data_IF_873005008507
#
_entry.id   IF_873005008507
#
_cell.length_a   1.000
_cell.length_b   1.000
_cell.length_c   1.000
_cell.angle_alpha   90.00
_cell.angle_beta   90.00
_cell.angle_gamma   90.00
#
_symmetry.space_group_name_H-M   'P 1'
#
loop_
_entity.id
_entity.type
_entity.pdbx_description
1 polymer ?
#
# COMPACT_ATOMS: atom_id res chain seq x y z
N UNK A 1 -36.25 50.21 11.37
CA UNK A 1 -35.47 48.61 10.32
C UNK A 1 -34.70 47.94 11.09
N UNK A 2 -34.60 47.75 11.94
CA UNK A 2 -33.51 46.42 13.22
C UNK A 2 -33.62 45.28 12.75
N UNK A 3 -35.23 44.69 12.26
CA UNK A 3 -35.49 43.64 12.28
C UNK A 3 -35.11 41.86 11.20
N UNK A 4 -34.65 43.12 9.66
CA UNK A 4 -33.87 42.49 8.80
C UNK A 4 -32.77 42.19 8.42
N UNK A 5 -31.73 42.39 9.61
CA UNK A 5 -30.55 42.46 9.55
C UNK A 5 -30.55 40.51 10.74
N UNK A 6 -31.19 40.67 11.31
CA UNK A 6 -31.52 39.70 12.51
C UNK A 6 -31.99 38.42 11.80
N UNK A 7 -33.01 38.72 10.52
CA UNK A 7 -33.25 37.37 10.18
C UNK A 7 -32.48 36.88 8.78
N UNK A 8 -31.76 37.88 8.03
CA UNK A 8 -30.18 37.35 7.49
C UNK A 8 -29.44 36.96 8.13
N UNK A 9 -28.82 37.13 9.24
CA UNK A 9 -28.04 36.67 10.13
C UNK A 9 -28.64 35.11 10.48
N UNK A 10 -29.83 34.71 10.63
CA UNK A 10 -30.12 33.73 11.05
C UNK A 10 -30.49 32.42 10.21
N UNK A 11 -31.51 32.77 8.93
CA UNK A 11 -31.30 32.34 7.75
C UNK A 11 -29.77 32.41 7.48
N UNK A 12 -28.35 32.69 7.54
CA UNK A 12 -27.25 32.10 7.36
C UNK A 12 -26.82 31.24 8.54
N UNK A 13 -27.16 31.32 9.35
CA UNK A 13 -26.85 30.39 10.97
C UNK A 13 -27.27 29.21 10.21
N UNK A 14 -28.42 28.72 10.08
CA UNK A 14 -29.31 28.29 9.10
C UNK A 14 -28.61 27.37 8.10
N UNK A 15 -28.43 27.56 7.18
CA UNK A 15 -27.51 27.49 6.05
C UNK A 15 -26.48 26.73 6.65
N UNK A 16 -25.64 27.21 7.10
CA UNK A 16 -24.71 26.87 7.69
C UNK A 16 -24.45 25.70 8.28
N UNK A 17 -25.50 25.93 9.45
CA UNK A 17 -25.65 24.65 10.07
C UNK A 17 -26.10 22.80 9.51
N UNK A 18 -27.07 23.30 8.62
CA UNK A 18 -27.26 22.00 7.36
C UNK A 18 -26.11 22.14 6.63
N UNK A 19 -25.13 22.78 6.31
CA UNK A 19 -24.06 22.15 5.65
C UNK A 19 -23.47 21.54 6.55
N UNK A 20 -23.28 21.96 8.03
CA UNK A 20 -22.16 21.23 8.30
C UNK A 20 -22.72 19.44 9.26
N UNK A 21 -24.26 19.40 9.30
CA UNK A 21 -25.13 18.33 9.69
C UNK A 21 -24.77 17.38 8.41
N UNK A 22 -24.84 17.88 6.77
CA UNK A 22 -24.83 17.40 5.82
C UNK A 22 -23.12 16.47 5.88
N UNK A 23 -22.58 17.64 6.23
CA UNK A 23 -21.14 16.71 5.59
C UNK A 23 -20.50 16.21 6.97
N UNK A 24 -21.00 16.53 8.19
CA UNK A 24 -20.74 15.32 9.37
C UNK A 24 -21.27 13.84 8.96
N UNK A 25 -22.90 13.86 8.94
CA UNK A 25 -23.02 12.53 8.07
C UNK A 25 -22.14 12.07 6.88
N UNK A 26 -21.72 12.94 6.58
CA UNK A 26 -21.17 12.41 5.10
C UNK A 26 -19.71 11.25 5.18
N UNK A 27 -18.81 12.17 6.36
CA UNK A 27 -18.12 12.04 6.86
C UNK A 27 -18.24 10.46 7.52
N UNK A 28 -19.40 10.48 8.42
CA UNK A 28 -19.41 9.39 9.32
C UNK A 28 -20.18 7.57 8.23
N UNK A 29 -20.83 8.29 7.10
CA UNK A 29 -21.09 7.52 5.93
C UNK A 29 -20.00 6.71 5.42
N UNK A 30 -18.86 8.08 5.11
CA UNK A 30 -17.56 7.56 4.51
C UNK A 30 -16.72 6.45 5.33
N UNK A 31 -16.84 6.77 7.26
CA UNK A 31 -15.84 6.09 7.97
C UNK A 31 -16.60 4.17 7.93
N UNK A 32 -18.07 4.59 7.73
CA UNK A 32 -18.76 3.14 8.06
C UNK A 32 -17.87 2.58 7.03
N UNK A 33 -18.38 2.76 5.65
CA UNK A 33 -18.23 2.27 4.46
C UNK A 33 -16.62 2.05 3.85
N UNK A 34 -15.89 2.87 5.21
CA UNK A 34 -14.25 2.67 4.78
C UNK A 34 -14.16 1.18 5.94
N UNK A 35 -14.39 1.15 7.11
CA UNK A 35 -14.51 -0.03 7.86
C UNK A 35 -15.18 -1.12 7.76
N UNK A 36 -16.24 -1.41 6.57
CA UNK A 36 -16.86 -2.10 6.10
C UNK A 36 -15.94 -3.27 5.15
N UNK A 37 -15.42 -1.79 4.00
CA UNK A 37 -14.32 -2.40 2.95
C UNK A 37 -13.33 -2.73 3.56
N UNK A 38 -12.87 -2.48 4.75
CA UNK A 38 -11.22 -2.71 5.12
C UNK A 38 -11.50 -4.29 5.98
N UNK A 39 -12.87 -4.75 6.25
CA UNK A 39 -13.49 -5.66 6.98
C UNK A 39 -13.36 -6.80 5.94
N UNK A 40 -14.22 -6.45 5.01
CA UNK A 40 -14.45 -7.36 3.62
C UNK A 40 -12.44 -7.50 3.04
N UNK A 41 -11.98 -6.90 3.24
CA UNK A 41 -10.46 -6.57 2.84
C UNK A 41 -9.77 -7.66 3.81
N UNK A 42 -10.16 -7.65 5.05
CA UNK A 42 -9.50 -8.34 5.67
C UNK A 42 -9.61 -10.14 5.44
N UNK A 43 -10.87 -10.41 5.26
CA UNK A 43 -11.74 -11.71 4.79
C UNK A 43 -10.71 -11.88 3.46
N UNK A 44 -10.58 -11.41 2.64
CA UNK A 44 -9.25 -11.88 1.54
C UNK A 44 -7.81 -12.05 2.01
N UNK A 45 -7.48 -13.36 1.44
CA UNK A 45 -6.23 -13.72 1.68
C UNK A 45 -5.35 -12.45 1.15
N UNK A 46 -4.57 -12.46 1.76
CA UNK A 46 -3.44 -11.14 2.22
C UNK A 46 -2.88 -11.27 0.76
N UNK A 47 -2.93 -10.22 -0.60
CA UNK A 47 -2.78 -10.39 -2.09
C UNK A 47 -1.61 -10.75 -1.56
N UNK A 48 -0.34 -11.60 -1.88
CA UNK A 48 0.56 -12.09 -2.18
C UNK A 48 1.56 -10.45 -2.24
N UNK A 49 3.21 -10.50 -1.40
CA UNK A 49 3.37 -8.99 -1.36
C UNK A 49 3.63 -8.53 -2.53
N UNK A 50 3.58 -7.34 -3.04
CA UNK A 50 3.61 -6.60 -4.28
C UNK A 50 5.06 -6.27 -4.33
N UNK A 51 5.39 -6.99 -6.10
CA UNK A 51 6.50 -7.45 -6.62
C UNK A 51 7.50 -6.62 -6.01
N UNK A 52 8.05 -7.79 -4.41
CA UNK A 52 9.24 -7.27 -3.67
C UNK A 52 10.53 -7.85 -4.15
N UNK A 53 11.58 -7.63 -3.78
CA UNK A 53 12.94 -8.45 -3.65
C UNK A 53 12.61 -9.56 -3.30
N UNK A 54 11.58 -9.70 -2.64
CA UNK A 54 11.02 -11.56 -1.72
C UNK A 54 11.02 -12.48 -3.20
N UNK A 55 10.61 -11.85 -4.42
CA UNK A 55 10.27 -13.34 -5.74
C UNK A 55 11.71 -13.69 -5.50
N UNK A 56 12.66 -12.94 -5.77
CA UNK A 56 13.84 -13.77 -5.97
C UNK A 56 14.30 -14.50 -4.83
N UNK A 57 13.87 -14.58 -3.68
CA UNK A 57 14.20 -14.94 -2.65
C UNK A 57 13.61 -16.65 -2.55
N UNK A 58 11.75 -16.49 -3.17
CA UNK A 58 11.12 -17.46 -3.22
C UNK A 58 11.19 -18.55 -4.17
N UNK A 59 11.63 -18.21 -5.49
CA UNK A 59 12.14 -19.31 -6.66
C UNK A 59 13.60 -19.22 -5.91
N UNK A 60 14.45 -18.95 -5.62
CA UNK A 60 15.82 -19.79 -4.68
C UNK A 60 15.37 -20.42 -4.15
N UNK A 61 14.61 -20.69 -3.24
CA UNK A 61 13.96 -21.92 -2.74
C UNK A 61 13.19 -23.02 -3.05
N UNK A 62 13.05 -23.00 -4.63
CA UNK A 62 12.17 -23.77 -5.28
C UNK A 62 10.89 -23.48 -5.46
N UNK A 63 10.59 -22.27 -4.77
CA UNK A 63 8.86 -21.83 -4.78
C UNK A 63 8.53 -20.85 -5.96
N UNK A 64 7.70 -21.89 -7.28
CA UNK A 64 7.10 -21.16 -7.96
C UNK A 64 6.11 -20.37 -7.41
N UNK A 65 5.59 -19.34 -8.38
CA UNK A 65 4.77 -18.04 -8.24
C UNK A 65 3.24 -19.07 -8.23
N UNK A 66 2.42 -18.54 -7.23
CA UNK A 66 1.49 -18.82 -7.17
C UNK A 66 0.32 -19.13 -7.90
N UNK A 67 0.60 -18.69 -9.72
CA UNK A 67 -0.45 -19.21 -10.51
C UNK A 67 0.27 -20.38 -10.48
N UNK A 68 1.62 -20.76 -11.44
CA UNK A 68 1.82 -22.30 -11.24
C UNK A 68 1.40 -23.15 -10.56
N UNK A 69 1.28 -22.63 -9.37
CA UNK A 69 1.00 -23.97 -8.37
C UNK A 69 -0.68 -24.06 -8.29
N UNK A 70 -1.52 -23.47 -9.19
CA UNK A 70 -3.02 -24.18 -9.92
C UNK A 70 -2.62 -24.94 -11.01
N UNK A 71 -1.57 -25.03 -11.51
CA UNK A 71 -1.63 -26.06 -12.54
C UNK A 71 -1.35 -27.46 -12.61
N UNK A 72 -0.94 -28.12 -11.19
CA UNK A 72 -0.98 -29.20 -11.05
C UNK A 72 0.51 -29.91 -11.80
N UNK A 73 1.77 -29.17 -11.80
CA UNK A 73 2.53 -29.74 -12.69
C UNK A 73 3.07 -30.83 -11.78
N UNK A 74 3.40 -31.54 -12.51
CA UNK A 74 4.45 -32.63 -12.18
C UNK A 74 6.23 -32.33 -11.41
N UNK A 75 6.92 -32.84 -10.73
CA UNK A 75 8.18 -32.62 -10.05
C UNK A 75 8.67 -32.39 -10.97
N UNK A 76 9.03 -32.70 -12.15
CA UNK A 76 9.98 -32.33 -13.04
C UNK A 76 9.79 -31.45 -14.23
N UNK A 77 8.21 -31.30 -14.21
CA UNK A 77 7.88 -30.03 -15.28
C UNK A 77 8.13 -28.47 -13.64
N UNK A 78 7.45 -28.86 -12.39
CA UNK A 78 8.31 -27.47 -11.75
C UNK A 78 9.98 -27.05 -11.76
N UNK A 79 11.06 -28.49 -11.92
CA UNK A 79 11.94 -28.18 -11.77
C UNK A 79 12.53 -27.72 -13.21
N UNK A 80 11.87 -27.89 -14.27
CA UNK A 80 12.21 -27.10 -15.36
C UNK A 80 11.66 -25.79 -15.85
N UNK A 81 10.45 -25.31 -14.96
CA UNK A 81 10.14 -24.26 -14.92
C UNK A 81 10.77 -23.25 -13.90
N UNK A 82 11.20 -24.38 -13.00
CA UNK A 82 12.12 -22.92 -11.75
C UNK A 82 13.78 -22.73 -12.80
N UNK A 83 14.21 -24.28 -13.46
CA UNK A 83 15.11 -23.16 -14.06
C UNK A 83 15.09 -22.34 -15.04
N UNK A 84 14.24 -22.17 -16.38
CA UNK A 84 14.03 -21.06 -16.93
C UNK A 84 13.68 -20.46 -16.39
N UNK A 85 12.99 -19.74 -15.20
CA UNK A 85 12.73 -18.72 -14.67
C UNK A 85 14.17 -18.30 -13.72
N UNK A 86 14.55 -18.85 -13.29
CA UNK A 86 16.46 -18.42 -12.84
C UNK A 86 17.31 -18.19 -13.81
N UNK A 87 17.07 -18.66 -15.25
CA UNK A 87 17.79 -18.36 -16.44
C UNK A 87 17.43 -17.00 -17.08
N UNK A 88 16.18 -16.83 -16.85
CA UNK A 88 15.82 -15.66 -17.16
C UNK A 88 15.56 -13.91 -16.50
N UNK A 89 16.78 -14.32 -15.12
CA UNK A 89 16.76 -13.41 -14.32
C UNK A 89 17.36 -12.01 -15.05
N UNK A 90 18.50 -12.09 -15.11
CA UNK A 90 19.25 -11.53 -15.61
C UNK A 90 19.27 -10.47 -16.60
N UNK A 91 18.61 -11.02 -17.45
CA UNK A 91 17.70 -10.42 -18.06
C UNK A 91 16.77 -9.41 -17.80
N UNK A 92 15.75 -10.23 -16.99
CA UNK A 92 14.68 -8.92 -16.32
C UNK A 92 15.28 -8.04 -15.21
N UNK A 93 15.95 -8.38 -14.96
CA UNK A 93 16.91 -7.67 -14.10
C UNK A 93 17.43 -6.50 -14.34
N UNK A 94 18.34 -6.55 -15.85
CA UNK A 94 18.79 -5.80 -16.78
C UNK A 94 17.90 -4.69 -17.31
N UNK A 95 17.18 -5.25 -17.52
CA UNK A 95 15.73 -4.04 -18.15
C UNK A 95 14.99 -3.65 -16.75
N UNK A 96 14.69 -4.09 -15.74
CA UNK A 96 14.41 -2.97 -14.60
C UNK A 96 15.61 -2.08 -14.29
N UNK A 97 16.61 -2.48 -14.46
CA UNK A 97 17.67 -1.33 -13.91
C UNK A 97 18.44 -0.24 -14.72
N UNK A 98 17.74 -0.69 -16.36
CA UNK A 98 17.74 0.38 -16.98
C UNK A 98 16.19 1.47 -17.18
N UNK A 99 15.03 0.44 -16.82
CA UNK A 99 13.78 1.33 -16.28
C UNK A 99 14.13 1.98 -15.32
N UNK A 100 14.05 1.47 -14.62
CA UNK A 100 13.58 1.80 -12.80
C UNK A 100 14.05 3.49 -12.60
N UNK A 101 15.30 3.76 -13.03
CA UNK A 101 15.92 5.65 -13.45
C UNK A 101 14.80 6.37 -13.74
N UNK A 102 14.80 6.25 -15.24
CA UNK A 102 13.78 6.86 -15.59
C UNK A 102 12.34 7.07 -15.66
N UNK A 103 11.83 6.16 -14.80
CA UNK A 103 10.02 5.80 -14.11
C UNK A 103 10.26 6.72 -13.18
N UNK A 104 11.40 6.63 -12.08
CA UNK A 104 11.66 7.43 -10.89
C UNK A 104 11.78 9.00 -11.19
N UNK A 105 12.66 9.28 -12.71
CA UNK A 105 12.43 10.80 -12.58
C UNK A 105 11.67 11.30 -12.88
N UNK A 106 10.84 10.37 -14.06
CA UNK A 106 9.26 10.87 -14.57
C UNK A 106 8.29 11.18 -12.99
N UNK A 107 7.99 10.24 -12.33
CA UNK A 107 7.85 10.29 -10.94
C UNK A 107 7.94 11.54 -10.48
N UNK A 108 8.96 11.49 -10.05
CA UNK A 108 9.61 12.78 -9.14
C UNK A 108 9.54 13.91 -9.96
N UNK A 109 9.57 14.10 -11.26
CA UNK A 109 8.76 15.20 -12.00
C UNK A 109 7.35 15.88 -12.04
N UNK A 110 6.43 14.73 -11.79
CA UNK A 110 5.28 14.81 -11.60
C UNK A 110 4.97 15.44 -9.66
N UNK A 111 5.75 14.76 -9.23
CA UNK A 111 5.31 15.38 -7.41
C UNK A 111 5.75 16.66 -7.57
N UNK A 112 6.91 17.10 -8.16
CA UNK A 112 7.27 18.66 -8.19
C UNK A 112 6.09 19.75 -8.93
N UNK A 113 6.02 18.99 -10.13
CA UNK A 113 4.49 20.13 -10.49
C UNK A 113 3.08 19.93 -9.76
N UNK A 114 3.45 18.87 -9.33
CA UNK A 114 1.87 18.67 -8.30
C UNK A 114 2.05 19.70 -6.84
N UNK A 115 3.66 19.66 -6.32
CA UNK A 115 3.91 20.46 -4.97
C UNK A 115 3.63 22.32 -5.25
N UNK A 116 4.44 22.05 -7.00
CA UNK A 116 4.16 23.64 -7.29
C UNK A 116 2.65 24.89 -6.97
N UNK A 117 1.68 23.48 -7.60
CA UNK A 117 -0.03 24.11 -7.07
C UNK A 117 -0.55 24.10 -5.85
N UNK A 118 0.07 23.32 -4.74
CA UNK A 118 -0.21 23.29 -3.37
C UNK A 118 0.10 24.32 -2.78
N UNK A 119 -0.91 24.51 -1.77
CA UNK A 119 -0.47 25.48 -0.50
C UNK A 119 0.39 24.88 0.46
N UNK A 120 1.19 26.10 0.79
CA UNK A 120 2.19 25.60 2.02
C UNK A 120 1.68 24.51 3.27
N UNK A 121 0.10 24.62 3.36
CA UNK A 121 -0.79 24.27 4.43
C UNK A 121 -0.78 22.31 3.48
N UNK A 122 -1.21 22.61 2.32
CA UNK A 122 -1.17 21.69 1.52
C UNK A 122 -0.10 20.55 1.38
N UNK A 123 0.77 20.85 1.40
CA UNK A 123 2.26 20.50 0.86
C UNK A 123 2.84 19.49 2.34
N UNK A 124 2.60 20.51 3.21
CA UNK A 124 2.78 19.74 4.61
C UNK A 124 2.33 18.59 5.18
N UNK A 125 0.51 18.76 4.29
CA UNK A 125 -0.06 17.46 4.87
C UNK A 125 0.62 16.60 3.50
N UNK A 126 1.21 16.55 2.49
CA UNK A 126 1.50 15.67 1.20
C UNK A 126 2.37 15.20 1.75
N UNK A 127 3.50 16.18 2.34
CA UNK A 127 4.86 15.05 2.78
C UNK A 127 4.36 13.98 4.17
N UNK A 128 3.55 14.74 5.03
CA UNK A 128 3.45 13.91 6.53
C UNK A 128 2.60 12.50 5.73
N UNK A 129 1.91 12.22 4.77
CA UNK A 129 1.18 11.20 4.06
C UNK A 129 2.10 10.74 3.10
N UNK A 130 3.41 11.19 2.31
CA UNK A 130 4.58 10.22 1.55
C UNK A 130 4.96 9.89 2.54
N UNK A 131 5.30 10.57 3.97
CA UNK A 131 6.66 10.03 4.82
C UNK A 131 5.96 9.09 5.58
N UNK A 132 4.61 8.84 5.81
CA UNK A 132 4.04 7.77 6.62
C UNK A 132 3.73 6.71 5.78
N UNK A 133 3.64 6.31 3.90
CA UNK A 133 3.89 5.51 3.60
C UNK A 133 4.90 4.69 3.32
N UNK A 134 6.13 5.46 3.36
CA UNK A 134 7.41 5.02 3.28
C UNK A 134 7.69 3.99 4.59
N UNK A 135 7.26 5.25 5.50
CA UNK A 135 7.56 4.63 7.25
C UNK A 135 6.74 2.67 6.93
N UNK A 136 5.52 2.67 6.62
CA UNK A 136 4.54 1.59 6.15
C UNK A 136 5.31 0.30 5.49
N UNK A 137 5.57 1.32 4.40
CA UNK A 137 6.73 -0.08 3.64
C UNK A 137 7.97 -0.52 4.07
N UNK A 138 8.70 0.09 5.25
CA UNK A 138 9.90 0.00 5.75
C UNK A 138 9.13 -1.19 6.83
N UNK A 139 8.25 -1.02 7.59
CA UNK A 139 7.75 -1.53 8.38
C UNK A 139 7.59 -3.16 7.63
N UNK A 140 6.70 -3.19 6.67
CA UNK A 140 6.60 -4.99 6.30
C UNK A 140 8.14 -5.19 5.56
N UNK A 141 8.91 -4.28 5.37
CA UNK A 141 10.45 -5.09 5.07
C UNK A 141 11.15 -5.41 6.04
N UNK A 142 11.25 -5.63 7.64
CA UNK A 142 11.33 -5.86 8.10
C UNK A 142 10.49 -7.61 8.70
N UNK A 143 11.28 -8.67 8.21
CA UNK A 143 10.21 -10.01 9.10
C UNK A 143 11.81 -10.02 9.72
N UNK A 144 11.56 -10.58 10.91
CA UNK A 144 12.00 -11.10 12.48
C UNK A 144 12.50 -10.45 13.10
N UNK A 145 11.96 -9.55 14.37
CA UNK A 145 12.63 -8.99 15.49
C UNK A 145 11.83 -9.22 16.78
N UNK A 146 10.92 -10.13 16.52
CA UNK A 146 10.34 -10.59 18.02
C UNK A 146 9.59 -11.83 18.12
N UNK A 147 10.45 -12.31 19.60
CA UNK A 147 10.33 -13.45 20.09
C UNK A 147 11.00 -14.48 19.16
N UNK A 148 12.08 -15.88 20.14
CA UNK A 148 13.57 -16.33 19.80
C UNK A 148 14.10 -16.41 20.49
N UNK A 149 14.30 -16.26 21.36
CA UNK A 149 15.66 -16.74 22.77
C UNK A 149 15.69 -17.79 22.45
N UNK A 150 16.67 -18.45 21.71
CA UNK A 150 17.09 -19.76 22.14
C UNK A 150 16.98 -20.41 23.38
N UNK A 151 15.64 -21.73 23.95
CA UNK A 151 16.21 -22.69 24.42
C UNK A 151 16.51 -24.00 24.06
N UNK A 152 17.90 -24.27 24.23
CA UNK A 152 18.35 -25.58 23.51
C UNK A 152 17.02 -26.89 23.62
N UNK A 153 17.21 -27.77 22.80
CA UNK A 153 16.21 -28.54 22.90
C UNK A 153 16.66 -29.24 24.04
N UNK A 154 15.54 -30.09 24.77
CA UNK A 154 16.35 -31.17 25.83
C UNK A 154 16.67 -32.45 25.42
N UNK A 155 17.74 -32.95 25.76
CA UNK A 155 18.59 -34.24 25.00
C UNK A 155 16.63 -35.57 25.57
N UNK A 156 17.22 -36.28 24.30
CA UNK A 156 16.30 -37.42 24.10
C UNK A 156 16.37 -38.81 24.98
N UNK A 157 16.08 -39.18 25.59
CA UNK A 157 16.17 -40.41 26.36
C UNK A 157 16.28 -41.87 24.99
#
# INVERSE_FOLDING_TARGET
MKNGVESLGRIRAQGVAILLLTFVVGVLVGFAGERIRSARRAELPPLPPAMGPDMTARFRQGNLPAMFRRLNLTPEQARQIAAIMENGRPRSDAILDEMLPRLRAVTDSIRQEIGAVLTAEQAALWDSLAAHERRGRMRERMPGRRGGRGAPPPPIP
#
